data_IF_092178028198
#
_entry.id   IF_092178028198
#
_cell.length_a   1.000
_cell.length_b   1.000
_cell.length_c   1.000
_cell.angle_alpha   90.00
_cell.angle_beta   90.00
_cell.angle_gamma   90.00
#
_symmetry.space_group_name_H-M   'P 1'
#
loop_
_entity.id
_entity.type
_entity.pdbx_description
1 polymer ?
#
# COMPACT_ATOMS: atom_id res chain seq x y z
N UNK A 1 6.05 -14.28 6.98
CA UNK A 1 7.00 -13.63 7.53
C UNK A 1 5.82 -12.00 7.28
N UNK A 2 5.63 -11.78 8.94
CA UNK A 2 4.92 -10.47 9.07
C UNK A 2 5.37 -9.49 8.67
N UNK A 3 4.47 -8.82 7.93
CA UNK A 3 4.80 -7.44 7.61
C UNK A 3 4.74 -6.13 8.21
N UNK A 4 6.43 -5.98 8.73
CA UNK A 4 6.76 -4.34 9.15
C UNK A 4 6.36 -3.49 8.56
N UNK A 5 6.32 -2.46 9.64
CA UNK A 5 5.56 -1.00 9.77
C UNK A 5 6.49 0.04 8.57
N UNK A 6 7.87 -0.16 8.46
CA UNK A 6 8.63 0.62 7.11
C UNK A 6 8.83 -0.21 5.74
N UNK A 7 7.86 -1.61 5.33
CA UNK A 7 7.30 -1.88 4.40
C UNK A 7 5.96 -1.75 4.03
N UNK A 8 5.46 -1.70 4.61
CA UNK A 8 3.94 -0.71 4.60
C UNK A 8 3.53 0.62 4.41
N UNK A 9 4.76 1.21 4.86
CA UNK A 9 4.48 2.88 3.83
C UNK A 9 4.99 2.35 3.22
N UNK A 10 6.12 1.93 2.82
CA UNK A 10 7.27 2.37 1.29
C UNK A 10 5.93 1.80 0.11
N UNK A 11 5.47 0.23 0.32
CA UNK A 11 4.36 0.17 -0.64
C UNK A 11 3.49 0.48 -0.91
N UNK A 12 2.24 1.33 0.10
CA UNK A 12 1.38 2.23 0.04
C UNK A 12 2.28 3.60 -0.62
N UNK A 13 3.00 3.98 -0.72
CA UNK A 13 3.76 5.31 -1.28
C UNK A 13 4.07 4.48 -2.75
N UNK A 14 4.71 3.47 -2.50
CA UNK A 14 4.60 3.32 -4.24
C UNK A 14 3.64 2.67 -5.09
N UNK A 15 2.14 2.39 -4.27
CA UNK A 15 0.52 1.89 -4.69
C UNK A 15 0.14 3.21 -5.41
N UNK A 16 -0.02 4.30 -4.47
CA UNK A 16 -0.56 4.69 -4.37
C UNK A 16 -0.20 6.81 -4.15
N UNK A 17 0.92 6.80 -3.63
CA UNK A 17 1.78 8.04 -3.73
C UNK A 17 1.15 8.57 -2.07
N UNK A 18 1.73 9.54 -1.77
CA UNK A 18 1.77 10.53 -0.56
C UNK A 18 0.43 10.25 0.37
N UNK A 19 -0.74 10.20 -0.08
CA UNK A 19 -1.71 9.56 0.54
C UNK A 19 -2.67 8.30 0.72
N UNK A 20 -1.93 7.34 0.02
CA UNK A 20 -1.93 5.80 0.25
C UNK A 20 -2.84 5.44 1.26
N UNK A 21 -2.91 5.91 2.36
CA UNK A 21 -3.27 5.38 3.48
C UNK A 21 -4.90 5.38 3.26
N UNK A 22 -5.82 5.92 2.55
CA UNK A 22 -7.50 6.02 2.44
C UNK A 22 -7.80 4.46 1.32
N UNK A 23 -6.88 5.14 0.19
CA UNK A 23 -7.38 3.68 -0.76
C UNK A 23 -6.98 2.95 -0.54
N UNK A 24 -5.61 2.43 0.09
CA UNK A 24 -5.18 1.40 0.88
C UNK A 24 -6.15 0.44 1.46
N UNK A 25 -7.19 1.18 2.86
CA UNK A 25 -7.97 0.57 2.74
C UNK A 25 -9.50 -0.01 2.25
N UNK A 26 -10.25 0.42 1.29
CA UNK A 26 -10.39 0.41 -0.33
C UNK A 26 -9.78 -1.21 -0.57
N UNK A 27 -8.83 -0.61 -1.23
CA UNK A 27 -8.03 -1.71 -2.54
C UNK A 27 -7.55 -3.00 -1.56
N UNK A 28 -7.88 -3.11 -0.13
CA UNK A 28 -7.42 -4.32 0.82
C UNK A 28 -8.66 -4.77 1.52
N UNK A 29 -9.80 -4.17 1.04
CA UNK A 29 -10.99 -4.74 0.87
C UNK A 29 -11.54 -5.97 0.09
N UNK A 30 -10.97 -5.73 -1.04
CA UNK A 30 -11.46 -6.21 -1.99
C UNK A 30 -10.76 -7.71 -1.67
N UNK A 31 -9.36 -7.92 -0.75
CA UNK A 31 -8.85 -9.08 -0.45
C UNK A 31 -8.80 -9.63 0.85
N UNK A 32 -9.87 -9.62 1.47
CA UNK A 32 -10.57 -9.66 2.77
C UNK A 32 -10.66 -11.46 2.97
N UNK A 33 -9.67 -12.19 3.54
CA UNK A 33 -10.28 -13.10 4.13
C UNK A 33 -11.71 -13.66 4.19
N UNK A 34 -12.60 -12.97 5.40
CA UNK A 34 -13.96 -13.70 5.26
C UNK A 34 -14.52 -13.12 3.62
N UNK A 35 -13.97 -12.98 2.66
CA UNK A 35 -14.74 -12.24 1.43
C UNK A 35 -14.87 -11.27 1.10
N UNK A 36 -14.34 -10.40 -0.25
CA UNK A 36 -14.38 -9.80 -0.73
C UNK A 36 -15.08 -8.48 -0.03
N UNK A 37 -15.04 -7.00 0.48
CA UNK A 37 -16.28 -6.15 0.72
C UNK A 37 -15.53 -4.86 0.10
N UNK A 38 -16.43 -4.10 0.02
CA UNK A 38 -15.73 -2.79 -0.30
C UNK A 38 -14.54 -1.79 -0.05
N UNK A 39 -14.41 -1.57 2.04
CA UNK A 39 -13.26 -1.25 2.54
C UNK A 39 -13.20 -2.06 4.02
N UNK A 40 -11.71 -2.26 4.17
CA UNK A 40 -12.12 -2.41 5.28
C UNK A 40 -12.04 -1.53 6.22
N UNK A 41 -11.70 -1.14 7.29
CA UNK A 41 -11.49 0.10 8.48
C UNK A 41 -10.52 0.86 7.87
N UNK A 42 -10.85 2.44 7.42
CA UNK A 42 -10.41 3.04 7.15
C UNK A 42 -9.49 3.69 7.90
N UNK A 43 -9.21 3.92 9.03
CA UNK A 43 -8.43 3.78 10.24
C UNK A 43 -7.71 2.93 10.70
N UNK A 44 -7.67 1.63 9.94
CA UNK A 44 -6.64 0.80 9.82
C UNK A 44 -4.56 1.14 9.14
N UNK A 45 -4.75 1.57 7.91
CA UNK A 45 -3.84 1.52 7.30
C UNK A 45 -2.80 2.87 8.25
N UNK A 46 -3.90 4.36 8.65
CA UNK A 46 -2.93 5.29 9.99
C UNK A 46 -2.75 4.62 10.86
N UNK A 47 -3.42 3.72 11.76
CA UNK A 47 -3.09 2.75 12.65
C UNK A 47 -1.91 2.18 12.94
N UNK A 48 -1.33 1.33 11.87
CA UNK A 48 -0.88 0.53 11.40
C UNK A 48 0.73 0.84 11.03
N UNK A 49 0.57 2.14 10.42
CA UNK A 49 1.75 3.16 10.59
C UNK A 49 1.89 3.92 11.52
N UNK A 50 1.23 4.66 12.43
CA UNK A 50 1.62 5.27 13.78
C UNK A 50 2.90 4.22 14.69
N UNK A 51 3.71 4.74 15.12
CA UNK A 51 4.67 4.75 15.54
C UNK A 51 4.47 4.75 17.18
N UNK A 52 5.24 3.34 18.22
CA UNK A 52 4.39 3.69 19.56
C UNK A 52 5.56 4.70 20.10
N UNK A 53 4.55 5.63 20.40
CA UNK A 53 5.05 6.29 21.15
C UNK A 53 6.13 5.87 22.57
N UNK A 54 7.23 6.23 22.47
CA UNK A 54 8.13 5.92 23.64
C UNK A 54 7.96 6.72 24.83
N UNK A 55 7.58 8.27 24.81
CA UNK A 55 8.07 9.08 26.07
C UNK A 55 6.21 8.68 26.50
N UNK A 56 5.33 8.72 26.05
CA UNK A 56 4.01 8.79 26.59
C UNK A 56 3.41 7.06 26.89
N UNK A 57 4.34 5.89 27.50
CA UNK A 57 4.27 5.27 28.46
C UNK A 57 3.34 3.88 27.72
N UNK A 58 2.87 4.24 26.76
CA UNK A 58 1.91 2.96 26.26
C UNK A 58 1.05 4.19 25.09
N UNK A 59 1.28 3.56 23.66
CA UNK A 59 0.29 3.71 23.25
C UNK A 59 -0.91 3.47 23.88
N UNK A 60 -2.14 4.23 24.16
CA UNK A 60 -3.34 3.73 24.11
C UNK A 60 -3.86 2.38 23.45
N UNK A 61 -4.25 1.46 24.21
CA UNK A 61 -4.37 -0.06 23.65
C UNK A 61 -5.16 -0.02 22.40
N UNK A 62 -5.72 0.91 21.76
CA UNK A 62 -6.52 0.95 20.26
C UNK A 62 -5.47 1.69 19.16
N UNK A 63 -4.42 2.35 19.61
CA UNK A 63 -3.84 3.00 18.64
C UNK A 63 -2.59 2.24 17.84
N UNK A 64 -2.10 1.40 18.14
CA UNK A 64 -1.11 0.60 17.25
C UNK A 64 -1.98 -0.73 16.73
N UNK A 65 -2.29 -1.08 16.22
CA UNK A 65 -2.85 -2.62 15.71
C UNK A 65 -1.25 -3.36 15.19
N UNK A 66 -1.67 -4.47 15.29
CA UNK A 66 -0.59 -5.13 14.53
C UNK A 66 -1.14 -5.08 13.19
N UNK A 67 -0.12 -5.47 11.99
CA UNK A 67 -0.75 -5.74 10.95
C UNK A 67 -0.96 -7.22 10.49
N UNK A 68 -2.35 -7.18 9.95
CA UNK A 68 -2.32 -8.88 9.74
C UNK A 68 -2.13 -9.60 8.33
N UNK A 69 -1.76 -10.77 9.25
CA UNK A 69 -0.90 -11.50 8.02
C UNK A 69 -1.08 -11.61 6.78
N UNK A 70 -2.39 -11.37 6.01
CA UNK A 70 -2.87 -11.57 5.05
C UNK A 70 -2.43 -10.43 4.13
N UNK A 71 -2.02 -9.04 4.65
CA UNK A 71 -2.03 -8.22 4.48
C UNK A 71 -0.45 -8.05 3.21
N UNK A 72 0.65 -8.66 4.27
CA UNK A 72 1.84 -8.42 3.36
C UNK A 72 1.58 -9.42 2.21
N UNK A 73 1.12 -10.50 1.57
CA UNK A 73 0.89 -11.16 0.81
C UNK A 73 -0.01 -10.30 -0.37
N UNK A 74 -0.92 -9.71 -0.06
CA UNK A 74 -1.85 -8.74 -1.05
C UNK A 74 -0.52 -7.95 -1.48
N UNK A 75 -0.33 -7.39 -0.58
CA UNK A 75 0.69 -5.86 -0.96
C UNK A 75 1.92 -6.17 -1.97
N UNK A 76 2.53 -7.80 -1.83
CA UNK A 76 3.49 -8.29 -2.77
C UNK A 76 3.16 -8.20 -4.40
N UNK A 77 1.67 -8.90 -3.99
CA UNK A 77 0.89 -9.09 -5.19
C UNK A 77 0.28 -7.63 -6.20
N UNK A 78 0.45 -6.70 -5.33
CA UNK A 78 -0.31 -5.59 -5.94
C UNK A 78 1.24 -4.82 -6.25
N UNK A 79 2.11 -4.92 -6.20
CA UNK A 79 3.44 -4.74 -6.16
C UNK A 79 3.68 -5.08 -7.40
N UNK A 80 3.91 -6.11 -7.85
CA UNK A 80 4.57 -6.88 -9.14
C UNK A 80 3.66 -6.01 -10.01
N UNK A 81 1.37 -6.75 -9.78
CA UNK A 81 1.75 -5.63 -10.93
C UNK A 81 1.65 -4.10 -11.44
N UNK A 82 1.52 -3.73 -10.28
CA UNK A 82 1.84 -2.40 -10.53
C UNK A 82 3.57 -1.90 -11.45
N UNK A 83 4.82 -3.09 -10.75
CA UNK A 83 5.55 -2.93 -11.24
C UNK A 83 5.84 -2.95 -13.06
N UNK A 84 5.14 -4.29 -13.44
CA UNK A 84 5.20 -4.41 -14.71
C UNK A 84 3.46 -3.23 -15.33
N UNK A 85 2.83 -2.69 -15.22
CA UNK A 85 2.43 -1.57 -15.16
C UNK A 85 3.11 -0.71 -15.67
N UNK A 86 4.00 -0.19 -14.55
CA UNK A 86 5.03 0.78 -14.66
C UNK A 86 6.22 0.55 -16.03
N UNK A 87 6.74 -0.95 -16.28
CA UNK A 87 7.36 -0.91 -17.34
C UNK A 87 6.79 -0.80 -18.64
N UNK A 88 5.46 -1.21 -18.84
CA UNK A 88 4.62 -0.95 -19.92
C UNK A 88 4.22 0.53 -20.13
N UNK A 89 4.36 1.51 -19.39
CA UNK A 89 3.98 2.83 -19.54
C UNK A 89 5.37 3.52 -19.85
N UNK A 90 6.28 2.96 -19.20
CA UNK A 90 8.15 3.34 -19.57
C UNK A 90 8.28 3.15 -21.26
N UNK A 91 7.83 1.77 -21.25
CA UNK A 91 8.18 1.52 -22.94
C UNK A 91 6.70 2.38 -24.19
N UNK A 92 5.98 2.49 -23.41
CA UNK A 92 4.91 3.69 -24.84
C UNK A 92 5.21 4.88 -24.26
N UNK A 93 6.15 5.82 -22.73
CA UNK A 93 6.65 6.88 -23.10
C UNK A 93 7.51 6.93 -23.90
N UNK A 94 8.58 6.23 -24.34
CA UNK A 94 9.27 6.50 -24.94
C UNK A 94 9.62 5.94 -26.65
N UNK A 95 8.31 4.99 -26.81
CA UNK A 95 7.65 5.62 -28.23
C UNK A 95 7.08 6.66 -28.35
N UNK A 96 6.58 7.31 -27.31
CA UNK A 96 5.51 8.41 -27.97
C UNK A 96 6.87 9.53 -28.03
N UNK A 97 7.87 9.72 -27.38
CA UNK A 97 8.67 10.51 -27.60
C UNK A 97 9.67 10.41 -28.96
N UNK A 98 9.95 9.50 -29.01
CA UNK A 98 10.64 9.13 -30.34
C UNK A 98 10.16 9.57 -31.43
N UNK A 99 8.73 8.91 -31.80
CA UNK A 99 7.48 9.52 -32.52
C UNK A 99 7.17 11.41 -32.71
N UNK A 100 7.65 11.76 -31.12
CA UNK A 100 7.73 13.34 -31.47
C UNK A 100 8.54 13.57 -31.83
N UNK A 101 9.67 12.95 -31.50
CA UNK A 101 11.23 13.68 -31.92
C UNK A 101 11.25 13.74 -33.56
N UNK A 102 10.42 12.94 -33.96
CA UNK A 102 10.58 12.54 -35.64
C UNK A 102 11.81 11.73 -36.12
N UNK A 103 11.98 10.70 -35.36
CA UNK A 103 12.17 9.06 -35.33
C UNK A 103 11.61 8.11 -36.26
#
# INVERSE_FOLDING_TARGET
MSLDRKSLIEAGLLLMGPEWKRPLAKVLGQYHPDGPRDTVDPRLPYRWSLEPDPEKGKLQKDQSRPIPEWVGPVLAKLLAERADDLAADAKRARALAARIKGE
#
